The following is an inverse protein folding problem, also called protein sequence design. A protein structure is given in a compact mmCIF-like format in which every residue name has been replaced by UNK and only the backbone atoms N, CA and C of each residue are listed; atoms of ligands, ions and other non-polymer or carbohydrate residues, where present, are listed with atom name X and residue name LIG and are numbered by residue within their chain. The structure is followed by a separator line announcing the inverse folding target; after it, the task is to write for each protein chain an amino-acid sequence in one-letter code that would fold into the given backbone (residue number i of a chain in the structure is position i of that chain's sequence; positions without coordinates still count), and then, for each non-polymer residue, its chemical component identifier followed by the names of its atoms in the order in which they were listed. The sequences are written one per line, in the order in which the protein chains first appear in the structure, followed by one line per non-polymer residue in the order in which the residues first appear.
data_IF_404733862594
#
_entry.id   IF_404733862594
#
_cell.length_a   1.000
_cell.length_b   1.000
_cell.length_c   1.000
_cell.angle_alpha   90.00
_cell.angle_beta   90.00
_cell.angle_gamma   90.00
#
_symmetry.space_group_name_H-M   'P 1'
#
loop_
_entity.id
_entity.type
_entity.pdbx_description
1 polymer ?
#
# COMPACT_ATOMS: atom_id res chain seq x y z
N UNK A 1 8.82 -11.52 -22.09
CA UNK A 1 9.96 -11.54 -21.48
C UNK A 1 9.47 -10.33 -20.23
N UNK A 2 8.53 -10.05 -19.49
CA UNK A 2 8.27 -8.54 -18.67
C UNK A 2 9.28 -8.88 -17.57
N UNK A 3 10.33 -8.29 -17.72
CA UNK A 3 11.38 -7.99 -16.20
C UNK A 3 10.41 -7.63 -15.30
N UNK A 4 10.26 -8.72 -14.15
CA UNK A 4 9.41 -8.52 -13.05
C UNK A 4 10.57 -6.87 -11.69
N UNK A 5 9.93 -5.60 -11.90
CA UNK A 5 10.59 -4.91 -11.13
C UNK A 5 10.39 -4.63 -9.55
N UNK A 6 11.53 -4.64 -9.50
CA UNK A 6 11.42 -4.59 -7.65
C UNK A 6 10.28 -4.07 -7.20
N UNK A 7 9.37 -3.21 -7.85
CA UNK A 7 8.16 -2.20 -7.73
C UNK A 7 6.85 -3.50 -7.88
N UNK A 8 6.92 -4.65 -8.78
CA UNK A 8 6.14 -5.58 -8.87
C UNK A 8 6.61 -6.79 -7.48
N UNK A 9 7.33 -7.01 -7.33
CA UNK A 9 7.88 -7.58 -6.41
C UNK A 9 7.09 -7.33 -4.59
N UNK A 10 7.41 -5.45 -4.97
CA UNK A 10 7.04 -5.11 -3.45
C UNK A 10 5.26 -4.98 -3.46
N UNK A 11 4.56 -4.40 -4.81
CA UNK A 11 3.28 -4.78 -5.09
C UNK A 11 2.58 -6.06 -4.51
N UNK A 12 3.07 -7.33 -4.98
CA UNK A 12 2.73 -8.66 -4.72
C UNK A 12 2.53 -8.97 -3.63
N UNK A 13 4.03 -8.47 -2.77
CA UNK A 13 3.78 -8.62 -1.03
C UNK A 13 2.92 -7.69 -0.61
N UNK A 14 2.71 -6.66 -0.98
CA UNK A 14 1.56 -5.76 -0.51
C UNK A 14 0.23 -6.52 -0.46
N UNK A 15 0.20 -6.86 -1.85
CA UNK A 15 -1.21 -7.60 -1.76
C UNK A 15 -1.45 -8.54 -1.18
N UNK A 16 -1.41 -9.16 -0.51
CA UNK A 16 -1.97 -9.99 0.93
C UNK A 16 -2.12 -11.44 0.83
N UNK A 17 -1.50 -12.16 -0.60
CA UNK A 17 -1.39 -13.20 -0.60
C UNK A 17 -0.92 -13.89 0.92
N UNK A 18 -0.33 -13.63 1.48
CA UNK A 18 0.59 -13.53 2.88
C UNK A 18 0.35 -12.41 4.31
N UNK A 19 -0.22 -12.73 5.23
CA UNK A 19 -0.66 -12.02 6.77
C UNK A 19 0.05 -10.83 6.67
N UNK A 20 -0.55 -9.92 6.97
CA UNK A 20 0.04 -9.08 7.02
C UNK A 20 1.86 -8.65 7.73
N UNK A 21 1.90 -9.77 8.91
CA UNK A 21 3.42 -9.83 8.94
C UNK A 21 4.62 -10.04 7.89
N UNK A 22 3.98 -10.47 6.62
CA UNK A 22 4.88 -10.98 5.34
C UNK A 22 5.33 -9.47 4.76
N UNK A 23 4.08 -8.37 4.87
CA UNK A 23 4.58 -7.47 4.15
C UNK A 23 6.02 -6.53 4.73
N UNK A 24 6.10 -6.17 5.98
CA UNK A 24 6.89 -5.58 6.60
C UNK A 24 8.53 -6.52 6.50
N UNK A 25 8.30 -8.10 6.51
CA UNK A 25 9.42 -8.62 6.22
C UNK A 25 10.02 -8.35 4.84
N UNK A 26 9.07 -8.62 4.04
CA UNK A 26 9.92 -8.02 2.77
C UNK A 26 10.33 -6.62 2.23
N UNK A 27 9.64 -5.63 2.98
CA UNK A 27 10.14 -4.32 2.87
C UNK A 27 11.33 -4.52 3.95
N UNK A 28 11.99 -4.94 4.98
CA UNK A 28 12.96 -5.41 5.17
C UNK A 28 14.29 -5.80 5.31
N UNK A 29 13.87 -6.83 4.21
CA UNK A 29 14.90 -7.51 3.68
C UNK A 29 15.45 -6.45 2.14
N UNK A 30 15.05 -5.79 1.87
CA UNK A 30 15.86 -4.82 1.06
C UNK A 30 16.47 -3.80 1.62
N UNK A 31 17.81 -3.68 0.85
CA UNK A 31 18.75 -2.75 1.42
C UNK A 31 18.50 -1.37 1.07
N UNK A 32 18.96 -0.24 1.99
CA UNK A 32 18.74 0.77 2.16
C UNK A 32 18.54 1.71 0.83
N UNK A 33 19.43 1.09 0.19
CA UNK A 33 19.43 1.93 -0.94
C UNK A 33 18.08 1.51 -1.94
N UNK A 34 17.56 0.32 -1.96
CA UNK A 34 16.50 -0.29 -2.72
C UNK A 34 15.16 0.27 -1.80
N UNK A 35 15.12 1.44 -0.80
CA UNK A 35 13.90 1.50 0.08
C UNK A 35 13.73 2.92 -0.96
N UNK A 36 14.28 3.61 -1.37
CA UNK A 36 14.25 4.92 -2.02
C UNK A 36 13.35 5.09 -2.92
N UNK A 37 13.04 4.19 -4.04
CA UNK A 37 12.50 3.79 -5.08
C UNK A 37 10.99 3.45 -4.77
N UNK A 38 10.39 2.60 -3.44
CA UNK A 38 9.56 2.26 -2.97
C UNK A 38 8.86 3.68 -2.39
N UNK A 39 9.48 3.98 -1.83
CA UNK A 39 8.72 5.14 -0.74
C UNK A 39 8.53 6.30 -1.60
N UNK A 40 8.92 6.80 -2.83
CA UNK A 40 8.31 7.94 -3.70
C UNK A 40 7.47 7.12 -4.41
N UNK A 41 7.65 5.75 -4.76
CA UNK A 41 6.30 5.86 -5.67
C UNK A 41 4.92 5.33 -4.54
N UNK A 42 5.21 5.00 -3.50
CA UNK A 42 4.00 4.51 -2.40
C UNK A 42 3.54 6.36 -2.18
N UNK A 43 4.25 7.47 -1.69
CA UNK A 43 4.24 8.77 -1.65
C UNK A 43 3.21 9.28 -3.06
N UNK A 44 3.76 9.10 -4.53
CA UNK A 44 3.04 9.43 -5.23
C UNK A 44 1.85 8.98 -5.35
N UNK A 45 1.90 7.75 -5.51
CA UNK A 45 0.56 6.71 -5.31
C UNK A 45 -0.65 7.42 -4.07
N UNK A 46 -0.39 7.86 -3.07
CA UNK A 46 -1.03 8.29 -2.22
C UNK A 46 -1.52 9.57 -2.47
N UNK A 47 -0.47 10.63 -2.81
CA UNK A 47 -1.40 12.10 -3.74
C UNK A 47 -2.40 11.39 -4.82
N UNK A 48 -1.86 10.36 -5.39
CA UNK A 48 -3.22 10.52 -6.64
C UNK A 48 -4.19 10.22 -6.15
N UNK A 49 -4.17 8.99 -5.12
CA UNK A 49 -5.45 8.86 -4.76
C UNK A 49 -6.11 9.79 -3.79
N UNK A 50 -5.33 10.57 -2.51
CA UNK A 50 -5.92 11.90 -2.55
C UNK A 50 -6.27 13.35 -3.91
N UNK A 51 -5.70 13.21 -4.62
CA UNK A 51 -6.24 14.18 -5.83
C UNK A 51 -7.57 13.37 -6.42
N UNK A 52 -7.72 11.57 -6.61
CA UNK A 52 -8.68 11.66 -7.03
C UNK A 52 -10.13 11.33 -6.36
N UNK A 53 -9.70 11.49 -4.79
CA UNK A 53 -11.01 10.98 -3.59
C UNK A 53 -11.09 12.82 -3.55
N UNK A 54 -10.41 13.71 -4.15
CA UNK A 54 -11.00 15.26 -4.03
C UNK A 54 -11.30 15.39 -5.37
N UNK A 55 -11.41 15.31 -6.26
CA UNK A 55 -12.56 15.38 -7.62
C UNK A 55 -13.42 14.55 -7.42
N UNK A 56 -13.40 13.21 -6.72
CA UNK A 56 -15.25 12.67 -6.82
C UNK A 56 -15.61 13.98 -5.98
N UNK A 57 -15.05 14.30 -5.01
CA UNK A 57 -15.98 15.01 -3.80
C UNK A 57 -16.87 15.88 -4.87
N UNK A 58 -15.60 16.97 -5.03
CA UNK A 58 -15.88 17.91 -6.07
C UNK A 58 -17.31 17.68 -7.10
N UNK A 59 -17.18 16.25 -8.03
CA UNK A 59 -17.79 16.12 -9.04
C UNK A 59 -19.35 15.94 -8.58
N UNK A 60 -19.61 15.21 -6.80
CA UNK A 60 -20.92 14.75 -6.23
C UNK A 60 -21.51 16.21 -6.03
N UNK A 61 -20.27 16.88 -5.23
CA UNK A 61 -20.81 18.35 -4.62
C UNK A 61 -21.92 18.97 -5.68
N UNK A 62 -20.97 19.01 -7.25
CA UNK A 62 -21.25 20.21 -8.27
C UNK A 62 -22.71 19.09 -8.65
N UNK A 63 -22.90 18.40 -8.24
CA UNK A 63 -24.09 17.68 -8.71
C UNK A 63 -25.15 17.71 -8.27
N UNK A 64 -25.00 17.42 -6.64
CA UNK A 64 -25.91 17.65 -5.79
C UNK A 64 -26.41 19.05 -6.05
N UNK A 65 -25.60 20.10 -5.77
CA UNK A 65 -25.90 21.60 -5.73
C UNK A 65 -26.38 22.30 -6.88
N UNK A 66 -26.25 21.44 -7.98
CA UNK A 66 -27.41 21.59 -9.36
C UNK A 66 -28.60 21.41 -9.58
N UNK A 67 -29.15 20.70 -8.04
CA UNK A 67 -30.98 20.35 -8.25
C UNK A 67 -31.09 19.10 -8.78
N UNK A 68 -29.89 18.53 -9.70
CA UNK A 68 -30.18 17.32 -10.68
C UNK A 68 -30.46 16.25 -9.89
N UNK A 69 -31.18 15.25 -9.46
CA UNK A 69 -31.36 14.10 -9.20
C UNK A 69 -30.24 13.06 -9.07
N UNK A 70 -29.58 12.84 -8.59
CA UNK A 70 -28.28 11.65 -8.71
C UNK A 70 -29.26 10.49 -8.34
N UNK A 71 -29.04 9.80 -9.26
CA UNK A 71 -29.64 8.29 -8.97
C UNK A 71 -28.97 7.77 -7.70
N UNK A 72 -29.75 6.99 -6.59
CA UNK A 72 -29.10 6.67 -5.34
C UNK A 72 -28.15 5.30 -5.95
N UNK A 73 -28.36 4.51 -6.18
CA UNK A 73 -27.15 3.56 -7.25
C UNK A 73 -26.15 4.13 -7.54
N UNK A 74 -25.74 5.52 -8.14
CA UNK A 74 -24.83 6.21 -9.13
C UNK A 74 -24.05 6.78 -7.40
N UNK A 75 -25.08 7.31 -6.79
CA UNK A 75 -24.55 7.62 -5.23
C UNK A 75 -23.57 6.40 -4.29
N UNK A 76 -24.08 5.50 -4.41
CA UNK A 76 -23.62 4.07 -3.70
C UNK A 76 -22.01 3.84 -4.46
N UNK A 77 -22.55 4.09 -5.95
CA UNK A 77 -20.99 3.70 -6.59
C UNK A 77 -20.13 4.53 -6.36
N UNK A 78 -20.44 5.30 -6.10
CA UNK A 78 -19.49 7.14 -5.94
C UNK A 78 -18.78 6.51 -4.54
N UNK A 79 -19.31 6.64 -3.71
CA UNK A 79 -19.31 6.08 -2.06
C UNK A 79 -18.44 5.46 -1.87
N UNK A 80 -18.43 3.63 -2.63
CA UNK A 80 -17.76 2.96 -2.76
C UNK A 80 -16.33 2.94 -3.25
N UNK A 81 -16.39 3.80 -4.41
CA UNK A 81 -15.08 4.37 -5.00
C UNK A 81 -14.57 5.66 -3.78
N UNK A 82 -14.86 6.10 -3.01
CA UNK A 82 -14.20 7.32 -2.38
C UNK A 82 -13.69 5.91 -1.08
N UNK A 83 -14.53 5.10 -0.78
CA UNK A 83 -14.22 4.46 0.48
C UNK A 83 -12.85 3.51 0.13
N UNK A 84 -12.54 2.97 -1.13
CA UNK A 84 -11.78 2.86 -1.89
C UNK A 84 -10.31 3.24 -1.34
N UNK A 85 -10.92 4.93 -2.38
CA UNK A 85 -9.87 5.55 -2.65
C UNK A 85 -9.06 5.98 -0.91
N UNK A 86 -9.65 6.00 0.07
CA UNK A 86 -9.23 6.33 1.07
C UNK A 86 -8.51 5.25 2.01
N UNK A 87 -8.73 4.03 1.60
CA UNK A 87 -8.31 2.65 1.98
C UNK A 87 -6.87 2.60 1.40
N UNK A 88 -6.56 2.63 -0.02
CA UNK A 88 -5.42 2.62 -0.65
C UNK A 88 -4.95 3.86 -0.44
N UNK A 89 -5.29 5.01 -0.27
CA UNK A 89 -4.27 6.49 0.63
C UNK A 89 -3.52 5.62 1.54
N UNK A 90 -4.56 5.53 2.71
CA UNK A 90 -3.97 4.92 4.25
C UNK A 90 -2.86 3.58 3.61
N UNK A 91 -2.73 3.11 3.11
CA UNK A 91 -2.14 1.89 2.33
C UNK A 91 -1.06 2.02 1.92
N UNK A 92 -0.90 2.70 0.92
CA UNK A 92 0.55 4.01 0.82
C UNK A 92 0.91 4.70 1.71
N UNK A 93 0.40 4.79 2.57
CA UNK A 93 0.99 6.46 3.40
C UNK A 93 2.34 4.78 4.56
N UNK A 94 1.07 3.72 5.35
CA UNK A 94 1.45 2.88 5.88
C UNK A 94 2.68 2.48 4.98
N UNK A 95 2.37 1.82 3.91
CA UNK A 95 4.01 1.37 3.09
C UNK A 95 5.24 2.44 3.10
N UNK A 96 5.13 3.79 2.37
CA UNK A 96 5.92 4.75 2.46
C UNK A 96 6.73 4.93 4.30
N UNK A 97 5.74 4.98 4.89
CA UNK A 97 5.76 5.41 6.39
C UNK A 97 7.47 3.88 6.99
N UNK A 98 6.82 2.57 6.51
CA UNK A 98 7.63 1.92 7.21
C UNK A 98 9.15 1.55 6.36
N UNK A 99 8.80 1.57 4.51
CA UNK A 99 9.87 1.84 4.33
C UNK A 99 11.11 2.58 4.15
N UNK A 100 10.78 4.01 4.97
CA UNK A 100 11.46 5.54 5.43
C UNK A 100 11.58 4.77 6.62
N UNK A 101 10.60 4.04 7.85
CA UNK A 101 11.25 3.60 9.08
C UNK A 101 12.95 2.48 8.93
N UNK A 102 12.52 2.00 8.29
CA UNK A 102 13.58 0.80 7.76
C UNK A 102 15.12 1.37 7.18
N UNK A 103 14.64 2.31 6.28
CA UNK A 103 16.02 3.03 6.06
C UNK A 103 16.41 3.95 7.03
N UNK A 104 15.75 4.02 7.75
CA UNK A 104 16.47 5.13 8.70
C UNK A 104 17.02 4.69 10.14
N UNK A 105 16.36 3.40 10.09
CA UNK A 105 17.03 2.29 11.04
C UNK A 105 17.27 1.25 10.70
N UNK A 106 17.98 0.70 10.37
CA UNK A 106 18.71 -0.48 9.36
C UNK A 106 18.94 -1.56 10.48
N UNK A 107 19.05 -1.29 11.79
CA UNK A 107 19.66 -2.39 13.24
C UNK A 107 18.00 -3.06 12.92
N UNK A 108 16.99 -2.51 13.20
CA UNK A 108 15.50 -2.66 13.14
C UNK A 108 15.37 -3.58 12.07
N UNK A 109 15.51 -2.95 10.76
CA UNK A 109 15.35 -3.64 9.47
C UNK A 109 15.74 -5.12 9.76
N UNK A 110 17.14 -5.02 9.94
CA UNK A 110 17.57 -6.45 10.21
C UNK A 110 17.16 -7.43 11.28
N UNK A 111 16.82 -7.18 12.41
CA UNK A 111 16.12 -7.41 13.39
C UNK A 111 14.77 -8.40 12.55
N UNK A 112 13.90 -7.41 11.97
CA UNK A 112 12.74 -8.00 11.36
C UNK A 112 12.73 -9.66 10.44
N UNK A 113 13.55 -8.95 9.35
CA UNK A 113 14.37 -9.53 8.27
C UNK A 113 14.54 -11.34 8.55
N UNK A 114 15.22 -11.06 10.04
CA UNK A 114 15.48 -11.99 10.66
C UNK A 114 14.57 -12.97 11.21
N UNK A 115 13.64 -12.10 11.60
CA UNK A 115 12.41 -13.06 12.80
C UNK A 115 11.22 -13.25 11.59
N UNK A 116 11.65 -13.11 10.42
CA UNK A 116 10.59 -13.26 9.53
C UNK A 116 11.02 -14.83 8.72
N UNK A 117 12.27 -14.56 8.55
CA UNK A 117 12.94 -16.12 8.37
C UNK A 117 13.01 -17.34 9.11
N UNK A 118 12.87 -16.73 10.38
CA UNK A 118 12.45 -18.13 11.44
C UNK A 118 11.15 -18.27 11.56
N UNK A 119 10.04 -17.40 11.37
CA UNK A 119 8.66 -18.18 11.36
C UNK A 119 8.75 -19.08 10.16
N UNK A 120 9.23 -18.69 8.75
CA UNK A 120 9.08 -19.27 7.35
C UNK A 120 9.55 -20.74 7.47
N UNK A 121 10.51 -20.68 8.29
CA UNK A 121 11.84 -21.75 8.67
C UNK A 121 10.95 -22.90 9.16
N UNK A 122 10.73 -22.80 10.05
CA UNK A 122 9.96 -24.07 10.96
C UNK A 122 8.86 -24.71 10.36
N UNK A 123 9.06 -24.97 8.53
CA UNK A 123 7.74 -26.01 8.08
C UNK A 123 8.29 -27.39 7.93
N UNK A 124 9.96 -27.67 8.62
CA UNK A 124 10.15 -28.71 8.79
C UNK A 124 10.08 -29.60 9.74
N UNK A 125 9.11 -30.39 10.08
CA UNK A 125 8.68 -31.35 11.17
C UNK A 125 9.07 -32.27 11.30
N UNK A 126 9.75 -32.94 11.74
CA UNK A 126 10.67 -34.36 12.20
C UNK A 126 10.27 -35.02 12.84
N UNK A 127 9.39 -36.33 12.88
CA UNK A 127 9.61 -37.36 12.91
C UNK A 127 9.60 -38.64 11.93
#
# INVERSE_FOLDING_TARGET
MVATSPLHRVIALLQGTGASAIADVGIADLLASELDAPVRSAEEQAELCRERAELMRQLLETRLAGGVGYPVANMLIASRHLVGLRHDLRRWRDLAGSARYYREHPAIALRIARAGKTVIGDGECPA
#
